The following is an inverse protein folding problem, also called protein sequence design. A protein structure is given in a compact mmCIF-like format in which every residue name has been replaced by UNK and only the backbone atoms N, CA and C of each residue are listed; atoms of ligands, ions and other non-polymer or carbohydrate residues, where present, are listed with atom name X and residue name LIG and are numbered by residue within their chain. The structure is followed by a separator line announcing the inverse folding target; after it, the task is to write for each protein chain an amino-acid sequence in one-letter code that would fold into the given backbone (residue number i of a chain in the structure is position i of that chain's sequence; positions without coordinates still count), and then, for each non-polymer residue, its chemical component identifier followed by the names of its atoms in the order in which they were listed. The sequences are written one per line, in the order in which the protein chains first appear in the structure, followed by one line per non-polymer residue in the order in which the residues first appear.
data_IF_074343375134
#
_entry.id   IF_074343375134
#
_cell.length_a   1.000
_cell.length_b   1.000
_cell.length_c   1.000
_cell.angle_alpha   90.00
_cell.angle_beta   90.00
_cell.angle_gamma   90.00
#
_symmetry.space_group_name_H-M   'P 1'
#
loop_
_entity.id
_entity.type
_entity.pdbx_description
1 polymer ?
#
# COMPACT_ATOMS: atom_id res chain seq x y z
N UNK A 1 8.93 66.28 -12.37
CA UNK A 1 9.11 65.13 -12.11
C UNK A 1 8.01 63.78 -11.57
N UNK A 2 7.60 63.33 -12.67
CA UNK A 2 6.56 62.04 -12.87
C UNK A 2 5.86 61.86 -11.77
N UNK A 3 4.63 61.53 -11.63
CA UNK A 3 3.65 60.52 -12.91
C UNK A 3 2.12 60.60 -12.12
N UNK A 4 1.39 60.44 -13.16
CA UNK A 4 0.04 60.60 -12.95
C UNK A 4 -0.62 59.35 -12.02
N UNK A 5 -1.89 60.30 -10.94
CA UNK A 5 -2.86 58.63 -10.92
C UNK A 5 -4.06 59.13 -11.84
N UNK A 6 -4.44 57.63 -12.00
CA UNK A 6 -5.87 57.53 -12.33
C UNK A 6 -6.60 56.12 -12.34
N UNK A 7 -7.85 56.68 -11.68
CA UNK A 7 -8.68 55.10 -11.18
C UNK A 7 -9.09 54.41 -12.58
N UNK A 8 -9.24 53.08 -11.81
CA UNK A 8 -10.38 52.24 -12.60
C UNK A 8 -11.63 51.34 -12.31
N UNK A 9 -12.67 52.04 -12.76
CA UNK A 9 -14.41 52.03 -12.57
C UNK A 9 -15.16 50.73 -13.77
N UNK A 10 -15.18 49.84 -13.10
CA UNK A 10 -16.78 49.15 -13.53
C UNK A 10 -16.95 48.67 -15.18
N UNK A 11 -17.61 47.46 -14.80
CA UNK A 11 -18.43 46.79 -15.78
C UNK A 11 -18.53 46.53 -17.12
N UNK A 12 -18.52 45.78 -17.92
CA UNK A 12 -19.41 45.27 -18.81
C UNK A 12 -19.59 43.98 -19.15
N UNK A 13 -20.99 43.85 -18.76
CA UNK A 13 -21.65 42.60 -19.47
C UNK A 13 -22.07 42.95 -21.02
N UNK A 14 -22.00 41.62 -21.15
CA UNK A 14 -23.03 41.74 -22.94
C UNK A 14 -23.38 40.53 -23.38
N UNK A 15 -24.76 39.81 -23.41
CA UNK A 15 -25.35 38.80 -24.29
C UNK A 15 -24.80 38.90 -25.10
N UNK A 16 -25.15 37.15 -25.86
CA UNK A 16 -26.32 37.04 -27.79
C UNK A 16 -25.84 35.73 -27.64
N UNK A 17 -27.56 35.74 -27.93
CA UNK A 17 -28.46 34.54 -28.01
C UNK A 17 -27.71 33.82 -29.65
N UNK A 18 -27.72 32.52 -29.39
CA UNK A 18 -28.58 31.47 -30.70
C UNK A 18 -29.27 30.04 -30.30
N UNK A 19 -29.90 29.72 -30.36
CA UNK A 19 -30.54 28.37 -30.18
C UNK A 19 -30.55 28.19 -32.21
N UNK A 20 -29.81 26.64 -32.47
CA UNK A 20 -30.11 26.00 -33.06
C UNK A 20 -30.55 24.66 -32.99
N UNK A 21 -31.98 23.48 -33.49
CA UNK A 21 -32.25 23.09 -33.12
C UNK A 21 -31.90 21.74 -34.91
N UNK A 22 -31.58 20.63 -34.01
CA UNK A 22 -32.15 19.11 -35.09
C UNK A 22 -30.34 18.68 -35.53
N UNK A 23 -30.38 17.43 -35.23
CA UNK A 23 -30.60 16.44 -36.01
C UNK A 23 -30.12 15.60 -35.11
N UNK A 24 -30.92 14.10 -35.12
CA UNK A 24 -30.69 12.89 -34.38
C UNK A 24 -29.90 11.59 -35.14
N UNK A 25 -29.11 10.68 -34.57
CA UNK A 25 -28.45 9.83 -35.37
C UNK A 25 -26.52 9.91 -35.74
N UNK A 26 -25.74 9.72 -34.61
CA UNK A 26 -25.10 8.48 -34.76
C UNK A 26 -24.75 8.04 -33.60
N UNK A 27 -24.31 6.53 -33.79
CA UNK A 27 -23.62 6.19 -32.89
C UNK A 27 -22.19 5.99 -33.21
N UNK A 28 -21.49 7.08 -31.56
CA UNK A 28 -20.19 6.57 -32.01
C UNK A 28 -19.96 5.28 -30.89
N UNK A 29 -19.71 4.10 -31.54
CA UNK A 29 -19.41 2.96 -30.99
C UNK A 29 -17.52 3.78 -29.96
N UNK A 30 -17.39 3.51 -28.87
CA UNK A 30 -16.35 3.00 -28.37
C UNK A 30 -15.24 2.21 -29.45
N UNK A 31 -14.54 2.49 -30.01
CA UNK A 31 -13.58 2.03 -30.54
C UNK A 31 -13.06 1.21 -29.45
N UNK A 32 -13.27 0.12 -28.84
CA UNK A 32 -12.11 -0.55 -28.27
C UNK A 32 -11.24 -0.65 -28.88
N UNK A 33 -10.22 0.03 -28.28
CA UNK A 33 -8.48 0.03 -28.57
C UNK A 33 -8.15 -1.27 -27.64
N UNK A 34 -8.46 -1.99 -28.08
CA UNK A 34 -7.65 -3.81 -27.87
C UNK A 34 -6.84 -3.51 -27.27
N UNK A 35 -6.07 -3.56 -26.05
CA UNK A 35 -5.14 -3.16 -25.55
C UNK A 35 -4.17 -4.46 -26.35
N UNK A 36 -2.89 -4.05 -26.70
CA UNK A 36 -1.80 -5.04 -27.34
C UNK A 36 -1.96 -6.18 -26.74
N UNK A 37 -2.01 -7.27 -27.19
CA UNK A 37 -2.18 -8.73 -26.67
C UNK A 37 -0.84 -8.91 -25.98
N UNK A 38 -0.87 -8.82 -24.81
CA UNK A 38 0.37 -9.35 -23.53
C UNK A 38 1.22 -10.02 -24.03
N UNK A 39 2.28 -9.87 -24.06
CA UNK A 39 3.43 -11.16 -24.64
C UNK A 39 3.38 -12.43 -23.82
N UNK A 40 2.66 -13.59 -24.59
CA UNK A 40 2.89 -14.55 -23.76
C UNK A 40 3.52 -14.86 -22.64
N UNK A 41 4.73 -14.48 -22.82
CA UNK A 41 5.75 -14.84 -21.85
C UNK A 41 5.79 -13.80 -20.47
N UNK A 42 5.44 -12.22 -20.52
CA UNK A 42 5.39 -12.18 -19.57
C UNK A 42 5.43 -12.10 -18.29
N UNK A 43 6.53 -11.89 -17.13
CA UNK A 43 6.79 -12.28 -16.33
C UNK A 43 6.39 -11.79 -15.44
N UNK A 44 5.48 -10.58 -15.36
CA UNK A 44 4.68 -9.83 -14.53
C UNK A 44 3.42 -9.65 -15.13
N UNK A 45 2.47 -10.06 -14.42
CA UNK A 45 0.72 -10.02 -14.88
C UNK A 45 0.11 -10.23 -13.40
N UNK A 46 -0.66 -9.72 -12.99
CA UNK A 46 -1.14 -9.66 -11.55
C UNK A 46 -2.28 -8.01 -11.61
N UNK A 47 -3.43 -8.77 -11.81
CA UNK A 47 -4.63 -7.45 -11.72
C UNK A 47 -5.94 -7.56 -10.72
N UNK A 48 -5.60 -8.24 -9.59
CA UNK A 48 -6.21 -8.49 -8.32
C UNK A 48 -5.46 -9.09 -7.03
N UNK A 49 -6.25 -9.54 -6.53
CA UNK A 49 -5.01 -10.00 -4.83
C UNK A 49 -5.41 -11.54 -4.78
N UNK A 50 -5.97 -12.17 -5.57
CA UNK A 50 -6.79 -13.36 -5.05
C UNK A 50 -6.97 -14.65 -6.65
N UNK A 51 -6.58 -14.11 -7.74
CA UNK A 51 -6.03 -15.17 -8.88
C UNK A 51 -4.95 -16.14 -8.58
N UNK A 52 -5.31 -17.41 -9.13
CA UNK A 52 -4.14 -18.38 -8.73
C UNK A 52 -2.54 -17.72 -8.83
N UNK A 53 -1.98 -17.61 -7.76
CA UNK A 53 -0.65 -16.94 -7.72
C UNK A 53 0.34 -17.97 -7.82
N UNK A 54 1.62 -17.44 -8.99
CA UNK A 54 2.27 -17.91 -9.73
C UNK A 54 4.08 -17.35 -9.42
N UNK A 55 3.89 -16.26 -9.55
CA UNK A 55 5.30 -15.78 -8.63
C UNK A 55 5.29 -14.45 -7.47
N UNK A 56 6.29 -14.75 -6.86
CA UNK A 56 5.87 -13.43 -5.54
C UNK A 56 7.40 -13.22 -5.34
N UNK A 57 7.00 -11.27 -4.60
CA UNK A 57 8.50 -11.51 -3.87
C UNK A 57 8.62 -11.71 -2.66
N UNK A 58 9.37 -12.20 -1.53
CA UNK A 58 9.05 -12.23 -0.51
C UNK A 58 10.30 -11.26 0.27
N UNK A 59 10.29 -10.30 1.34
CA UNK A 59 11.02 -9.61 2.02
C UNK A 59 12.06 -10.12 2.74
N UNK A 60 12.73 -9.23 3.17
CA UNK A 60 14.34 -9.90 4.31
C UNK A 60 13.88 -8.94 5.17
N UNK A 61 14.36 -9.73 6.64
CA UNK A 61 14.43 -9.12 7.62
C UNK A 61 16.52 -9.15 8.68
N UNK A 62 17.15 -8.98 7.14
CA UNK A 62 18.19 -9.04 7.83
C UNK A 62 18.60 -7.39 7.77
N UNK A 63 19.48 -7.23 8.78
CA UNK A 63 19.90 -5.58 8.88
C UNK A 63 18.93 -4.85 8.83
N UNK A 64 17.77 -5.25 9.39
CA UNK A 64 16.60 -4.04 9.36
C UNK A 64 17.14 -3.09 10.96
N UNK A 65 17.42 -1.74 10.48
CA UNK A 65 17.01 -0.59 11.48
C UNK A 65 16.04 0.14 11.54
N UNK A 66 16.54 0.99 13.04
CA UNK A 66 15.05 1.46 13.73
C UNK A 66 15.13 2.76 13.02
N UNK A 67 14.49 2.98 12.70
CA UNK A 67 14.09 4.25 11.82
C UNK A 67 14.71 5.60 12.89
N UNK A 68 15.54 6.95 12.34
CA UNK A 68 15.82 7.96 13.49
C UNK A 68 14.36 8.61 14.07
N UNK A 69 13.81 8.89 14.55
CA UNK A 69 12.31 9.18 15.51
C UNK A 69 12.13 10.76 15.21
N UNK A 70 11.87 10.60 13.44
CA UNK A 70 10.95 12.06 12.68
C UNK A 70 9.51 12.30 13.12
N UNK A 71 9.54 13.07 12.47
CA UNK A 71 7.81 13.08 12.93
C UNK A 71 7.11 12.79 12.13
N UNK A 72 7.91 12.04 10.93
CA UNK A 72 6.41 11.28 10.04
C UNK A 72 6.38 9.68 11.02
N UNK A 73 7.91 9.14 11.71
CA UNK A 73 7.74 8.15 12.22
C UNK A 73 7.04 8.02 13.24
N UNK A 74 7.00 9.17 14.21
CA UNK A 74 5.81 9.36 15.23
C UNK A 74 4.60 9.12 14.73
N UNK A 75 4.30 9.96 13.88
CA UNK A 75 2.69 9.91 13.46
C UNK A 75 2.38 8.58 13.29
N UNK A 76 3.46 7.61 12.66
CA UNK A 76 2.42 6.43 12.24
C UNK A 76 2.78 5.55 13.48
N UNK A 77 3.79 5.63 14.72
CA UNK A 77 3.74 4.23 15.72
C UNK A 77 3.17 4.37 16.82
N UNK A 78 3.12 3.58 17.40
CA UNK A 78 2.14 4.00 18.87
C UNK A 78 3.26 4.40 19.89
N UNK A 79 2.12 5.26 21.10
CA UNK A 79 3.19 5.76 21.90
C UNK A 79 4.13 5.21 22.89
N UNK A 80 3.36 4.10 22.70
CA UNK A 80 4.61 2.67 24.03
C UNK A 80 5.37 2.30 23.35
N UNK A 81 6.00 2.83 22.12
CA UNK A 81 7.18 2.38 21.41
C UNK A 81 7.90 4.19 21.00
N UNK A 82 7.10 5.33 21.16
CA UNK A 82 7.69 6.20 20.86
C UNK A 82 9.47 6.23 21.81
N UNK A 83 10.07 5.95 22.65
CA UNK A 83 10.98 5.90 24.07
C UNK A 83 11.80 4.86 23.00
N UNK A 84 11.66 3.52 22.54
CA UNK A 84 11.99 2.61 21.77
C UNK A 84 12.72 3.40 20.15
N UNK A 85 12.08 4.11 19.48
CA UNK A 85 12.58 4.88 18.37
C UNK A 85 13.73 6.23 19.19
N UNK A 86 13.27 6.68 20.31
CA UNK A 86 14.06 8.11 20.21
C UNK A 86 15.53 7.52 20.84
N UNK A 87 15.59 6.04 21.55
CA UNK A 87 16.70 5.35 22.02
C UNK A 87 17.72 4.75 21.08
N UNK A 88 16.69 3.56 20.16
CA UNK A 88 17.13 3.02 18.90
C UNK A 88 17.84 3.67 17.84
N UNK A 89 17.16 4.84 17.40
CA UNK A 89 16.88 5.09 16.15
C UNK A 89 18.48 5.13 15.25
N UNK A 90 18.93 4.54 14.13
CA UNK A 90 20.12 4.73 13.19
C UNK A 90 20.67 3.47 13.70
N UNK A 91 20.15 2.63 14.83
CA UNK A 91 20.59 1.21 15.31
C UNK A 91 20.11 -0.01 14.19
N UNK A 92 20.49 -1.22 14.33
CA UNK A 92 19.57 -2.21 14.17
C UNK A 92 18.66 -2.94 15.10
N UNK A 93 17.52 -3.01 14.82
CA UNK A 93 16.34 -3.53 15.89
C UNK A 93 17.18 -4.75 16.02
N UNK A 94 16.64 -5.26 17.26
CA UNK A 94 17.24 -6.24 18.26
C UNK A 94 17.81 -7.91 17.26
N UNK A 95 19.01 -8.33 17.31
CA UNK A 95 19.28 -9.12 16.16
C UNK A 95 18.58 -10.82 16.90
N UNK A 96 18.71 -10.78 18.09
CA UNK A 96 18.14 -12.43 18.53
C UNK A 96 16.54 -12.16 17.79
N UNK A 97 15.66 -10.94 18.17
CA UNK A 97 14.42 -11.24 17.22
C UNK A 97 14.55 -10.97 15.70
N UNK A 98 15.20 -10.40 15.41
CA UNK A 98 15.53 -10.44 13.77
C UNK A 98 16.07 -12.07 13.41
N UNK A 99 16.85 -12.71 13.94
CA UNK A 99 16.58 -13.57 13.92
C UNK A 99 16.24 -14.73 13.63
N UNK A 100 15.13 -14.91 14.79
CA UNK A 100 13.82 -15.44 14.69
C UNK A 100 12.98 -15.20 13.63
N UNK A 101 12.63 -13.73 13.10
CA UNK A 101 11.96 -13.06 11.83
C UNK A 101 12.80 -13.74 10.96
N UNK A 102 13.68 -14.01 10.61
CA UNK A 102 14.30 -14.63 9.31
C UNK A 102 13.87 -15.99 9.04
N UNK A 103 14.11 -16.86 10.69
CA UNK A 103 13.63 -18.39 10.18
C UNK A 103 12.58 -18.33 9.84
N UNK A 104 11.42 -17.86 10.65
CA UNK A 104 9.91 -17.93 10.02
C UNK A 104 9.26 -17.18 8.35
N UNK A 105 10.13 -16.22 7.97
CA UNK A 105 10.07 -15.58 6.62
C UNK A 105 11.14 -17.19 5.27
N UNK A 106 11.64 -17.41 6.38
CA UNK A 106 12.58 -18.76 5.12
C UNK A 106 11.35 -19.36 5.37
N UNK A 107 10.75 -20.11 6.44
CA UNK A 107 9.92 -21.20 6.51
C UNK A 107 8.59 -21.20 5.28
N UNK A 108 7.72 -19.40 5.51
CA UNK A 108 7.15 -19.02 4.72
C UNK A 108 7.33 -19.45 3.15
N UNK A 109 8.41 -18.96 3.11
CA UNK A 109 9.46 -19.13 1.59
C UNK A 109 8.95 -20.66 0.97
N UNK A 110 9.76 -21.67 2.06
CA UNK A 110 9.62 -22.80 1.68
C UNK A 110 7.92 -23.61 1.51
N UNK A 111 7.09 -23.09 2.09
CA UNK A 111 5.87 -23.49 2.15
C UNK A 111 5.18 -22.67 0.67
N UNK A 112 5.67 -21.50 0.43
CA UNK A 112 5.18 -21.27 -0.54
C UNK A 112 5.91 -21.89 -2.13
N UNK A 113 7.05 -22.41 -2.45
CA UNK A 113 7.58 -23.06 -3.41
C UNK A 113 6.78 -24.16 -3.15
N UNK A 114 6.72 -24.84 -2.02
CA UNK A 114 5.35 -26.13 -1.99
C UNK A 114 4.30 -26.19 -2.21
N UNK A 115 3.79 -24.62 -2.20
CA UNK A 115 2.35 -24.74 -2.84
C UNK A 115 2.52 -24.32 -3.82
N UNK A 116 3.53 -24.62 -4.57
CA UNK A 116 3.99 -24.25 -6.48
C UNK A 116 4.22 -22.82 -7.05
N UNK A 117 4.51 -21.82 -5.78
CA UNK A 117 4.56 -20.19 -6.04
C UNK A 117 6.01 -20.27 -6.36
N UNK A 118 6.76 -19.24 -7.22
CA UNK A 118 7.64 -19.15 -7.58
C UNK A 118 8.33 -17.78 -6.53
N UNK A 119 9.25 -18.10 -6.11
CA UNK A 119 9.99 -16.92 -4.44
C UNK A 119 11.05 -16.26 -5.08
N UNK A 120 10.74 -14.63 -5.30
CA UNK A 120 11.89 -14.13 -5.12
C UNK A 120 12.30 -13.43 -4.35
N UNK A 121 13.87 -12.56 -3.96
CA UNK A 121 14.18 -12.20 -2.69
C UNK A 121 14.75 -11.18 -3.21
N UNK A 122 14.32 -9.85 -2.31
CA UNK A 122 15.25 -8.43 -2.63
C UNK A 122 16.69 -8.89 -2.35
N UNK A 123 17.80 -8.05 -2.78
CA UNK A 123 19.32 -8.14 -2.33
C UNK A 123 19.63 -7.90 -0.40
N UNK A 124 20.29 -8.55 -0.31
CA UNK A 124 21.02 -8.15 1.21
C UNK A 124 21.51 -6.65 0.68
N UNK A 125 20.63 -6.06 2.06
CA UNK A 125 21.55 -4.44 2.19
C UNK A 125 22.01 -3.93 3.70
N UNK A 126 22.94 -3.55 3.73
CA UNK A 126 23.00 -2.98 5.22
C UNK A 126 21.90 -1.78 5.24
N UNK A 127 21.26 -1.26 6.22
CA UNK A 127 20.41 -0.66 6.01
C UNK A 127 20.65 0.64 7.53
N UNK A 128 21.82 0.49 8.22
CA UNK A 128 22.27 1.34 8.93
C UNK A 128 23.09 2.20 7.87
N UNK A 129 23.28 2.27 7.04
CA UNK A 129 24.29 3.33 6.05
C UNK A 129 23.55 4.61 5.88
N UNK A 130 24.22 5.68 6.53
CA UNK A 130 24.16 6.74 6.60
C UNK A 130 24.24 7.67 5.08
N UNK A 131 23.21 8.76 4.72
CA UNK A 131 22.97 9.32 3.21
C UNK A 131 22.47 10.19 3.60
N UNK A 132 22.93 11.18 2.33
CA UNK A 132 22.62 12.30 2.30
C UNK A 132 21.88 13.05 0.91
N UNK A 133 20.60 13.27 1.03
CA UNK A 133 20.10 14.21 -0.41
C UNK A 133 20.64 15.86 0.07
N UNK A 134 20.27 16.51 -0.83
CA UNK A 134 20.61 17.74 -0.75
C UNK A 134 19.36 18.22 0.24
N UNK A 135 18.19 17.60 0.91
CA UNK A 135 16.82 18.34 1.75
C UNK A 135 17.28 17.61 2.75
N UNK A 136 18.17 16.67 2.97
CA UNK A 136 17.96 15.75 4.16
C UNK A 136 19.18 14.68 4.41
N UNK A 137 19.19 14.11 5.85
CA UNK A 137 20.33 13.10 6.35
C UNK A 137 19.67 11.90 6.78
N UNK A 138 19.90 10.35 6.55
CA UNK A 138 19.02 9.88 7.00
C UNK A 138 20.17 8.13 7.09
N UNK A 139 19.33 7.29 8.02
CA UNK A 139 19.95 6.13 8.01
C UNK A 139 18.66 5.27 6.94
N UNK A 140 18.94 4.13 6.81
CA UNK A 140 17.77 3.01 6.55
C UNK A 140 16.73 2.63 7.13
N UNK A 141 15.73 1.80 6.26
CA UNK A 141 14.96 0.85 7.39
C UNK A 141 15.24 -0.54 6.99
N UNK A 142 14.75 -0.92 6.44
CA UNK A 142 15.30 -2.88 5.54
C UNK A 142 14.40 -2.70 4.08
N UNK A 143 14.28 -3.91 3.63
CA UNK A 143 13.59 -4.92 2.60
C UNK A 143 12.61 -5.89 3.00
N UNK A 144 12.06 -5.76 4.41
CA UNK A 144 10.73 -6.48 4.96
C UNK A 144 9.66 -6.63 4.24
N UNK A 145 9.01 -5.60 3.52
CA UNK A 145 7.90 -5.23 3.12
C UNK A 145 7.86 -5.02 1.84
N UNK A 146 8.00 -5.62 1.10
CA UNK A 146 7.46 -5.85 -0.48
C UNK A 146 6.47 -4.50 -0.76
N UNK A 147 5.38 -5.12 -0.28
CA UNK A 147 3.80 -4.54 -0.71
C UNK A 147 3.65 -2.91 -0.47
N UNK A 148 4.88 -2.05 0.47
CA UNK A 148 4.61 -1.14 0.46
C UNK A 148 5.49 -0.41 -0.66
N UNK A 149 6.48 -0.66 -1.36
CA UNK A 149 7.03 -0.11 -2.32
C UNK A 149 6.90 -0.59 -3.47
N UNK A 150 6.36 -1.91 -3.97
CA UNK A 150 6.34 -2.13 -5.55
C UNK A 150 4.04 -2.52 -5.10
N UNK A 151 4.11 -2.18 -6.28
CA UNK A 151 2.63 -2.53 -6.61
C UNK A 151 2.62 -3.18 -8.21
N UNK A 152 1.98 -4.15 -8.56
CA UNK A 152 1.73 -4.83 -9.91
C UNK A 152 0.89 -4.19 -10.41
N UNK A 153 0.40 -3.70 -11.27
CA UNK A 153 -1.16 -3.46 -12.54
C UNK A 153 -1.14 -3.96 -14.03
N UNK A 154 -1.79 -5.25 -13.80
CA UNK A 154 -1.27 -5.81 -14.94
C UNK A 154 0.00 -6.46 -15.36
N UNK A 155 0.72 -6.27 -16.42
CA UNK A 155 2.08 -6.44 -16.84
C UNK A 155 3.28 -5.02 -16.43
N UNK A 156 2.78 -4.20 -15.40
CA UNK A 156 3.32 -3.24 -15.03
C UNK A 156 3.79 -3.16 -13.45
N UNK A 157 5.31 -3.49 -13.09
CA UNK A 157 6.04 -3.29 -11.63
C UNK A 157 5.85 -1.54 -11.47
N UNK A 158 5.82 -0.91 -10.57
CA UNK A 158 5.46 0.16 -10.20
C UNK A 158 6.42 0.42 -8.64
N UNK A 159 7.74 1.33 -8.79
CA UNK A 159 8.09 1.51 -7.41
C UNK A 159 7.79 3.02 -7.01
N UNK A 160 7.18 2.82 -5.65
CA UNK A 160 6.15 3.98 -5.06
C UNK A 160 7.16 4.81 -4.76
N UNK A 161 6.79 5.96 -4.23
CA UNK A 161 7.59 7.41 -3.89
C UNK A 161 8.15 7.44 -2.81
N UNK A 162 7.38 6.44 -1.98
CA UNK A 162 6.98 6.52 -0.51
C UNK A 162 7.43 7.80 0.21
N UNK A 163 7.11 7.84 1.58
CA UNK A 163 7.28 9.27 2.47
C UNK A 163 7.90 9.22 3.46
N UNK A 164 8.14 8.35 4.21
CA UNK A 164 9.38 8.67 4.88
C UNK A 164 11.25 8.53 4.80
N UNK A 165 11.78 9.30 4.91
CA UNK A 165 13.09 9.95 4.57
C UNK A 165 13.74 8.53 4.60
N UNK A 166 13.98 7.63 5.68
CA UNK A 166 14.63 6.41 6.09
C UNK A 166 14.14 5.31 4.70
N UNK A 167 13.34 5.49 4.34
CA UNK A 167 12.42 4.49 3.03
C UNK A 167 13.32 5.02 1.70
N UNK A 168 13.85 6.05 1.39
CA UNK A 168 14.10 6.75 -0.11
C UNK A 168 14.69 5.87 -0.62
N UNK A 169 15.97 5.30 -0.29
CA UNK A 169 16.82 4.45 -0.71
C UNK A 169 16.88 2.82 -1.48
N UNK A 170 15.22 2.62 -0.51
CA UNK A 170 14.89 1.56 0.06
C UNK A 170 14.33 0.27 -1.65
N UNK A 171 13.98 1.16 -2.74
CA UNK A 171 14.06 0.56 -4.09
C UNK A 171 15.39 -0.16 -4.36
N UNK A 172 16.44 0.28 -4.04
CA UNK A 172 17.95 -0.60 -4.29
C UNK A 172 17.94 -1.75 -4.26
N UNK A 173 17.50 -2.39 -2.80
CA UNK A 173 16.79 -4.03 -2.53
C UNK A 173 16.60 -4.90 -3.94
N UNK A 174 15.45 -4.43 -4.65
CA UNK A 174 14.92 -5.04 -5.45
C UNK A 174 14.84 -4.34 -7.18
N UNK A 175 16.20 -4.22 -7.37
CA UNK A 175 16.21 -3.58 -8.56
C UNK A 175 17.17 -4.61 -9.10
N UNK A 176 17.69 -5.45 -8.89
CA UNK A 176 18.08 -6.86 -9.73
C UNK A 176 16.82 -7.63 -10.01
N UNK A 177 15.66 -7.83 -9.29
CA UNK A 177 14.93 -8.24 -9.72
C UNK A 177 13.51 -7.19 -10.81
N UNK A 178 13.73 -6.36 -10.52
CA UNK A 178 13.06 -5.65 -11.20
C UNK A 178 13.84 -5.42 -12.49
N UNK A 179 15.00 -5.45 -12.97
CA UNK A 179 15.80 -5.37 -13.84
C UNK A 179 15.38 -6.34 -14.57
N UNK A 180 15.61 -7.79 -14.26
CA UNK A 180 15.36 -9.06 -14.48
C UNK A 180 14.15 -9.40 -15.24
N UNK A 181 12.90 -8.52 -14.69
CA UNK A 181 11.81 -8.56 -15.33
C UNK A 181 11.49 -8.13 -16.74
N UNK A 182 12.52 -6.52 -16.06
CA UNK A 182 12.10 -5.83 -17.59
C UNK A 182 13.07 -5.81 -19.08
N UNK A 183 13.80 -7.27 -18.26
CA UNK A 183 14.82 -7.68 -19.71
C UNK A 183 13.70 -8.60 -20.20
N UNK A 184 12.65 -9.21 -19.28
CA UNK A 184 11.73 -10.06 -19.85
C UNK A 184 10.51 -9.63 -20.57
N UNK A 185 10.47 -8.39 -20.41
CA UNK A 185 9.33 -8.10 -21.16
C UNK A 185 8.15 -6.76 -20.02
N UNK A 186 8.30 -6.74 -18.87
CA UNK A 186 7.67 -6.34 -17.98
C UNK A 186 7.86 -4.72 -18.46
N UNK A 187 6.64 -3.85 -18.39
CA UNK A 187 6.57 -2.59 -18.14
C UNK A 187 7.27 -2.26 -16.62
N UNK A 188 8.22 -1.21 -16.62
CA UNK A 188 8.60 -0.77 -15.08
C UNK A 188 8.20 1.01 -15.12
N UNK A 189 8.01 1.33 -14.35
CA UNK A 189 7.72 2.55 -13.52
C UNK A 189 8.49 2.73 -12.27
N UNK A 190 8.66 3.73 -12.79
CA UNK A 190 9.47 4.87 -11.30
C UNK A 190 8.26 5.76 -10.61
N UNK A 191 7.33 6.09 -10.11
CA UNK A 191 6.56 7.41 -9.55
C UNK A 191 7.77 8.23 -9.39
N UNK A 192 7.15 9.66 -9.56
CA UNK A 192 8.43 10.69 -9.06
C UNK A 192 8.82 10.34 -7.79
N UNK A 193 10.13 10.28 -7.84
CA UNK A 193 10.49 10.42 -6.36
C UNK A 193 10.43 11.88 -5.82
N UNK A 194 9.79 12.31 -4.39
CA UNK A 194 9.95 13.07 -3.32
C UNK A 194 11.02 13.40 -3.02
N UNK A 195 11.63 15.46 -3.04
CA UNK A 195 12.58 15.56 -1.84
C UNK A 195 12.44 15.20 -0.74
N UNK A 196 11.12 14.71 -0.16
CA UNK A 196 11.16 14.84 1.23
C UNK A 196 11.83 15.91 1.67
N UNK A 197 11.99 17.05 1.83
CA UNK A 197 11.85 18.40 2.31
C UNK A 197 11.47 18.68 2.98
N UNK A 198 11.38 19.73 4.47
CA UNK A 198 10.80 20.03 5.22
C UNK A 198 9.11 20.50 5.37
N UNK A 199 9.00 20.71 3.80
CA UNK A 199 7.72 21.01 3.45
C UNK A 199 6.45 20.24 3.42
N UNK A 200 7.34 18.78 3.14
CA UNK A 200 6.46 17.87 2.95
C UNK A 200 5.53 17.48 3.80
N UNK A 201 6.55 17.52 4.98
CA UNK A 201 5.87 17.03 6.64
C UNK A 201 5.16 18.64 7.29
N UNK A 202 4.19 18.44 7.99
CA UNK A 202 3.90 19.23 9.07
C UNK A 202 4.89 19.44 10.53
N UNK A 203 5.95 19.49 10.70
CA UNK A 203 6.80 19.54 12.12
C UNK A 203 6.07 19.55 12.84
N UNK A 204 4.94 20.46 12.79
CA UNK A 204 4.55 20.33 14.35
C UNK A 204 3.05 20.09 14.69
N UNK A 205 3.31 19.13 13.70
CA UNK A 205 2.03 17.65 13.51
C UNK A 205 1.38 17.31 15.31
N UNK A 206 0.47 17.87 15.73
CA UNK A 206 0.33 17.88 17.14
C UNK A 206 -0.70 16.54 17.42
N UNK A 207 0.39 15.81 17.41
CA UNK A 207 0.01 14.46 18.25
C UNK A 207 0.71 14.07 19.42
N UNK A 208 -0.05 13.65 20.44
CA UNK A 208 0.75 13.22 21.77
C UNK A 208 -0.03 12.04 22.24
N UNK A 209 -0.90 11.34 21.81
CA UNK A 209 -1.57 9.96 21.73
C UNK A 209 -2.13 9.68 19.84
N UNK A 210 -2.37 8.00 20.28
CA UNK A 210 -2.97 7.96 18.97
C UNK A 210 -4.50 8.14 19.19
N UNK A 211 -4.60 8.50 20.03
CA UNK A 211 -6.65 9.00 19.83
C UNK A 211 -6.19 10.67 19.37
N UNK A 212 -5.26 11.62 19.34
CA UNK A 212 -5.10 12.56 19.13
C UNK A 212 -4.92 12.75 17.48
N UNK A 213 -4.26 11.40 16.79
CA UNK A 213 -4.03 11.22 15.32
C UNK A 213 -5.27 11.19 14.62
N UNK A 214 -6.23 10.16 15.09
CA UNK A 214 -7.75 9.74 14.68
C UNK A 214 -8.36 11.19 14.64
N UNK A 215 -8.44 11.82 15.70
CA UNK A 215 -9.39 13.01 15.44
C UNK A 215 -8.96 14.01 14.33
N UNK A 216 -7.00 14.12 14.50
CA UNK A 216 -6.48 15.07 13.18
C UNK A 216 -6.84 14.13 12.19
N UNK A 217 -7.11 12.96 11.73
CA UNK A 217 -7.69 12.52 10.11
C UNK A 217 -8.61 12.32 9.90
N UNK A 218 -10.01 12.68 10.89
CA UNK A 218 -11.07 12.81 10.78
C UNK A 218 -11.36 14.17 10.26
N UNK A 219 -10.65 15.46 10.78
CA UNK A 219 -10.17 16.91 10.15
C UNK A 219 -9.90 16.97 8.80
N UNK A 220 -9.68 15.63 8.09
CA UNK A 220 -8.33 15.61 7.55
C UNK A 220 -6.80 16.58 7.71
N UNK A 221 -6.21 16.23 8.40
CA UNK A 221 -5.04 17.10 9.05
C UNK A 221 -4.21 15.16 9.32
N UNK A 222 -3.11 15.51 8.38
CA UNK A 222 -2.04 14.48 8.25
C UNK A 222 -0.62 15.01 8.73
N UNK A 223 0.31 13.92 8.90
CA UNK A 223 1.60 14.56 9.36
C UNK A 223 2.39 14.90 7.55
N UNK A 224 1.80 14.33 6.30
CA UNK A 224 2.28 14.55 5.31
C UNK A 224 0.81 15.65 4.48
N UNK A 225 2.06 16.61 4.24
CA UNK A 225 1.16 17.58 3.18
C UNK A 225 1.04 17.68 1.84
N UNK A 226 0.55 18.68 1.10
CA UNK A 226 0.00 18.23 -0.65
C UNK A 226 1.14 19.54 -1.25
N UNK A 227 2.46 18.76 -0.39
CA UNK A 227 3.51 19.82 -1.25
C UNK A 227 4.30 19.75 -2.24
N UNK A 228 4.38 17.68 -2.61
CA UNK A 228 4.80 16.89 -3.41
C UNK A 228 4.35 16.11 -3.50
N UNK A 229 4.06 15.23 -4.96
CA UNK A 229 3.37 13.72 -4.52
C UNK A 229 4.11 12.54 -3.61
N UNK A 230 3.70 11.98 -3.06
CA UNK A 230 3.89 10.85 -1.86
C UNK A 230 2.96 9.92 -1.53
N UNK A 231 3.19 8.50 -1.63
CA UNK A 231 2.63 7.42 -1.13
C UNK A 231 3.48 6.31 -1.17
N UNK A 232 3.21 5.32 -0.19
CA UNK A 232 2.85 4.37 -0.26
C UNK A 232 2.35 3.16 -0.97
N UNK A 233 3.14 1.91 -1.82
CA UNK A 233 2.02 1.05 -2.47
C UNK A 233 0.81 0.60 -1.77
N UNK A 234 0.80 0.23 -0.28
CA UNK A 234 0.36 -0.68 0.36
C UNK A 234 -0.91 -0.14 0.85
N UNK A 235 -1.22 0.98 0.38
CA UNK A 235 -2.15 2.10 0.58
C UNK A 235 -3.21 2.11 -0.32
N UNK A 236 -2.72 1.08 -1.68
CA UNK A 236 -4.05 0.89 -2.55
C UNK A 236 -3.85 -0.82 -2.25
N UNK A 237 -5.60 -1.36 -2.58
CA UNK A 237 -5.12 -2.46 -3.07
C UNK A 237 -6.55 -3.16 -4.05
N UNK A 238 -5.93 -3.92 -4.93
CA UNK A 238 -6.66 -4.09 -6.21
C UNK A 238 -8.12 -4.94 -6.42
N UNK A 239 -8.72 -4.85 -7.57
CA UNK A 239 -9.99 -5.62 -7.68
C UNK A 239 -10.06 -5.46 -9.26
N UNK A 240 -9.19 -6.44 -9.97
CA UNK A 240 -9.13 -6.12 -11.36
C UNK A 240 -8.98 -4.59 -12.34
N UNK A 241 -10.22 -3.94 -12.47
CA UNK A 241 -9.93 -2.54 -13.23
C UNK A 241 -10.28 -1.06 -12.01
N UNK A 242 -10.86 -1.79 -10.63
CA UNK A 242 -10.92 -1.08 -9.83
C UNK A 242 -9.62 -1.16 -8.72
N UNK A 243 -8.86 -0.31 -8.60
CA UNK A 243 -7.93 0.35 -7.17
C UNK A 243 -8.66 0.79 -6.44
N UNK A 244 -8.04 0.44 -5.25
CA UNK A 244 -8.80 1.53 -4.16
C UNK A 244 -7.75 1.57 -2.88
N UNK A 245 -8.22 2.95 -2.86
CA UNK A 245 -6.83 3.96 -2.30
C UNK A 245 -7.22 4.44 -0.95
N UNK A 246 -6.49 4.76 0.17
CA UNK A 246 -6.89 6.00 1.26
C UNK A 246 -5.78 6.52 1.27
N UNK A 247 -6.80 8.30 1.69
CA UNK A 247 -5.56 8.79 2.17
C UNK A 247 -5.19 8.69 3.56
N UNK A 248 -3.56 8.39 3.89
CA UNK A 248 -3.09 8.06 4.88
C UNK A 248 -2.03 9.14 5.68
N UNK A 249 -1.11 8.92 6.19
CA UNK A 249 -0.37 9.31 6.82
C UNK A 249 1.03 9.83 5.55
N UNK A 250 0.94 8.84 4.94
CA UNK A 250 1.99 8.59 4.25
C UNK A 250 1.99 8.70 2.36
N UNK A 251 0.29 8.91 2.50
CA UNK A 251 -0.62 9.11 0.70
C UNK A 251 -1.33 9.64 0.84
N UNK A 252 -0.60 10.63 0.33
CA UNK A 252 -1.42 11.91 0.16
C UNK A 252 -2.12 12.35 -1.41
N UNK A 253 -3.07 13.23 -1.40
CA UNK A 253 -4.15 13.55 -2.58
C UNK A 253 -3.45 13.37 -3.93
N UNK A 254 -1.98 14.36 -4.17
CA UNK A 254 -1.10 14.53 -4.99
C UNK A 254 -0.85 12.96 -5.51
N UNK A 255 -0.35 11.89 -4.45
CA UNK A 255 0.00 11.03 -4.74
C UNK A 255 -0.84 9.56 -5.37
N UNK A 256 -2.30 9.97 -4.84
CA UNK A 256 -3.59 9.25 -5.16
C UNK A 256 -3.63 9.48 -7.28
N UNK A 257 -3.38 10.88 -7.03
CA UNK A 257 -4.17 11.58 -8.10
C UNK A 257 -3.14 10.97 -9.68
N UNK A 258 -1.72 10.97 -8.74
CA UNK A 258 -0.62 10.80 -10.22
C UNK A 258 -0.99 9.26 -10.15
N UNK A 259 -1.53 8.35 -9.32
CA UNK A 259 -1.21 6.79 -9.28
C UNK A 259 -3.03 7.19 -10.33
N UNK A 260 -4.07 7.62 -10.16
CA UNK A 260 -5.21 7.88 -11.33
C UNK A 260 -5.14 7.94 -12.31
N UNK A 261 -4.34 9.00 -12.50
CA UNK A 261 -3.72 9.94 -13.72
C UNK A 261 -2.82 9.17 -14.93
N UNK A 262 -2.14 8.47 -14.19
CA UNK A 262 -0.64 7.64 -14.65
C UNK A 262 -2.02 5.91 -15.18
N UNK A 263 -2.68 5.23 -14.56
CA UNK A 263 -3.43 4.48 -14.73
C UNK A 263 -4.80 4.24 -16.02
N UNK A 264 -5.21 5.55 -16.16
CA UNK A 264 -6.56 5.69 -17.03
C UNK A 264 -5.91 5.66 -18.41
N UNK A 265 -6.93 5.09 -18.79
CA UNK A 265 -8.04 4.94 -18.87
C UNK A 265 -8.70 3.71 -18.36
N UNK A 266 -7.62 2.66 -18.23
CA UNK A 266 -8.06 1.27 -18.51
C UNK A 266 -8.27 0.64 -16.89
N UNK A 267 -8.21 1.73 -15.86
CA UNK A 267 -8.09 1.18 -14.22
C UNK A 267 -8.52 2.54 -13.97
N UNK A 268 -9.43 2.70 -12.68
CA UNK A 268 -10.17 3.16 -12.00
C UNK A 268 -9.32 3.46 -10.88
N UNK A 269 -8.84 4.90 -10.12
CA UNK A 269 -8.21 4.53 -8.52
C UNK A 269 -9.86 5.65 -8.20
N UNK A 270 -10.11 4.70 -6.77
CA UNK A 270 -11.38 5.03 -5.92
C UNK A 270 -10.79 5.71 -4.59
N UNK A 271 -10.87 7.01 -4.15
CA UNK A 271 -10.43 6.90 -2.77
C UNK A 271 -11.34 6.82 -1.75
N UNK A 272 -11.48 5.94 -0.61
CA UNK A 272 -12.10 5.17 0.34
C UNK A 272 -11.50 5.51 1.56
N UNK A 273 -12.10 6.01 2.67
CA UNK A 273 -11.70 6.46 3.88
C UNK A 273 -12.52 5.09 4.96
N UNK A 274 -11.77 5.63 6.25
CA UNK A 274 -12.11 4.48 7.54
C UNK A 274 -12.06 5.48 8.58
N UNK A 275 -13.39 4.90 9.79
CA UNK A 275 -13.30 5.27 11.18
C UNK A 275 -11.73 4.67 11.46
N UNK A 276 -11.25 6.14 12.61
CA UNK A 276 -9.99 5.62 13.25
C UNK A 276 -8.72 4.89 12.46
N UNK A 277 -8.20 5.37 11.00
CA UNK A 277 -7.71 4.60 10.27
C UNK A 277 -6.50 4.25 10.90
N UNK A 278 -5.78 3.03 10.05
CA UNK A 278 -4.71 2.50 10.40
C UNK A 278 -3.81 3.95 10.38
N UNK A 279 -2.84 4.63 10.38
CA UNK A 279 -1.38 6.04 9.94
C UNK A 279 -1.07 5.37 8.54
N UNK A 280 -1.03 4.16 8.34
CA UNK A 280 -0.41 3.72 6.92
C UNK A 280 -1.01 2.49 6.24
N UNK A 281 -1.19 2.43 5.02
CA UNK A 281 -1.88 1.11 4.75
C UNK A 281 -2.79 -0.09 5.14
N UNK A 282 -3.42 -0.23 4.07
CA UNK A 282 -5.13 -0.02 3.83
C UNK A 282 -5.37 -1.36 4.25
N UNK A 283 -4.44 -3.06 3.91
CA UNK A 283 -4.27 -4.00 3.46
C UNK A 283 -4.42 -4.93 4.79
N UNK A 284 -4.43 -4.41 6.38
CA UNK A 284 -5.01 -4.97 7.57
C UNK A 284 -6.14 -3.50 8.06
N UNK A 285 -6.90 -2.89 7.12
CA UNK A 285 -7.84 -2.63 7.28
C UNK A 285 -9.22 -2.92 5.94
N UNK A 286 -8.99 -3.07 5.17
CA UNK A 286 -9.93 -3.20 4.29
C UNK A 286 -8.98 -4.80 2.70
N UNK A 287 -8.99 -5.71 3.48
CA UNK A 287 -8.44 -6.97 2.66
C UNK A 287 -9.50 -7.40 1.32
N UNK A 288 -8.97 -7.20 -0.16
CA UNK A 288 -9.75 -7.68 -0.75
C UNK A 288 -9.02 -9.51 -0.99
N UNK A 289 -10.01 -10.44 -0.79
CA UNK A 289 -10.01 -11.69 -0.42
C UNK A 289 -10.51 -12.34 -1.71
N UNK A 290 -11.37 -12.06 -2.54
CA UNK A 290 -11.83 -13.04 -3.94
C UNK A 290 -12.79 -11.47 -4.73
N UNK A 291 -13.57 -12.31 -5.91
CA UNK A 291 -14.45 -11.43 -6.98
C UNK A 291 -15.70 -11.35 -5.69
N UNK A 292 -15.61 -10.00 -5.22
CA UNK A 292 -16.69 -9.33 -4.65
C UNK A 292 -16.56 -10.30 -2.80
N UNK A 293 -15.12 -10.01 -2.57
CA UNK A 293 -15.64 -10.36 -1.30
C UNK A 293 -14.09 -9.74 -0.29
N UNK A 294 -14.70 -8.81 0.78
CA UNK A 294 -13.57 -8.49 1.65
C UNK A 294 -13.72 -8.59 2.86
N UNK A 295 -12.35 -8.71 3.41
CA UNK A 295 -12.65 -8.56 5.24
C UNK A 295 -12.30 -6.72 5.51
N UNK A 296 -13.09 -6.63 6.22
CA UNK A 296 -13.32 -5.40 6.86
C UNK A 296 -13.22 -4.86 8.21
N UNK A 297 -11.73 -4.83 8.78
CA UNK A 297 -11.80 -4.58 10.33
C UNK A 297 -13.05 -3.81 10.70
N UNK A 298 -13.15 -4.65 11.83
CA UNK A 298 -14.60 -3.96 12.82
C UNK A 298 -13.83 -2.68 13.63
N UNK A 299 -13.16 -2.56 13.90
CA UNK A 299 -12.47 -1.45 14.64
C UNK A 299 -12.39 0.36 13.53
N UNK A 300 -12.35 -0.24 12.28
CA UNK A 300 -12.10 0.84 11.16
C UNK A 300 -12.91 1.09 10.69
N UNK A 301 -14.50 1.35 10.52
CA UNK A 301 -15.44 0.86 9.62
C UNK A 301 -15.10 1.56 8.68
N UNK A 302 -15.70 1.45 7.03
CA UNK A 302 -15.29 1.68 5.95
C UNK A 302 -16.38 2.85 5.67
N UNK A 303 -16.46 4.01 5.38
CA UNK A 303 -17.34 5.34 5.42
C UNK A 303 -17.98 5.28 3.91
N UNK A 304 -17.67 4.59 3.21
CA UNK A 304 -17.85 4.19 1.87
C UNK A 304 -18.56 2.76 1.83
N UNK A 305 -18.60 2.14 2.74
CA UNK A 305 -19.05 0.60 2.78
C UNK A 305 -20.36 0.43 1.78
N UNK A 306 -21.15 1.25 1.87
CA UNK A 306 -22.49 0.89 0.84
C UNK A 306 -22.43 1.11 -0.49
N UNK A 307 -21.51 1.68 -1.48
CA UNK A 307 -20.94 1.44 -2.49
C UNK A 307 -20.49 -0.15 -2.84
N UNK A 308 -20.04 -0.83 -1.84
CA UNK A 308 -19.70 -2.42 -2.21
C UNK A 308 -20.95 -3.03 -1.89
N UNK A 309 -21.76 -2.64 -0.91
CA UNK A 309 -23.27 -3.54 -0.59
C UNK A 309 -24.03 -3.39 -2.17
N UNK A 310 -23.93 -2.64 -2.90
CA UNK A 310 -24.75 -1.90 -3.57
C UNK A 310 -23.91 -2.74 -4.96
N UNK A 311 -22.52 -3.14 -5.19
CA UNK A 311 -22.09 -4.04 -5.82
C UNK A 311 -21.99 -5.23 -5.57
N UNK A 312 -23.23 -5.54 -4.47
CA UNK A 312 -23.28 -7.09 -4.35
C UNK A 312 -22.05 -7.45 -3.89
N UNK A 313 -21.21 -7.36 -2.75
CA UNK A 313 -20.16 -7.71 -2.51
C UNK A 313 -20.27 -8.34 -1.00
N UNK A 314 -20.09 -9.35 -0.68
CA UNK A 314 -19.88 -9.83 0.63
C UNK A 314 -18.59 -9.20 1.67
N UNK A 315 -19.83 -8.51 2.53
CA UNK A 315 -18.41 -7.80 3.43
C UNK A 315 -18.54 -8.60 4.89
N UNK A 316 -16.97 -8.89 5.04
CA UNK A 316 -16.85 -10.18 6.12
C UNK A 316 -15.88 -9.22 7.26
N UNK A 317 -16.76 -8.99 8.57
CA UNK A 317 -16.01 -8.93 9.67
C UNK A 317 -14.95 -10.00 10.23
N UNK A 318 -13.52 -10.08 10.52
CA UNK A 318 -12.73 -10.98 10.67
C UNK A 318 -13.35 -10.70 12.47
N UNK A 319 -12.64 -11.53 13.50
CA UNK A 319 -12.58 -11.72 14.83
C UNK A 319 -11.46 -11.58 15.65
N UNK A 320 -11.89 -10.87 16.38
CA UNK A 320 -10.55 -10.04 17.04
C UNK A 320 -9.09 -11.09 17.53
N UNK A 321 -8.01 -10.37 16.71
CA UNK A 321 -6.66 -10.69 17.19
C UNK A 321 -6.48 -11.48 17.87
N UNK A 322 -5.94 -12.79 18.51
CA UNK A 322 -5.11 -13.38 19.57
C UNK A 322 -3.56 -13.26 19.95
N UNK A 323 -3.20 -12.68 19.03
CA UNK A 323 -1.96 -12.07 20.15
C UNK A 323 -1.87 -11.31 20.95
N UNK A 324 -0.51 -11.69 21.56
CA UNK A 324 -0.62 -11.32 22.97
C UNK A 324 -0.70 -9.66 23.29
N UNK A 325 -0.74 -8.75 24.19
CA UNK A 325 -0.66 -7.57 24.36
C UNK A 325 0.64 -6.90 24.70
N UNK A 326 1.60 -8.07 25.18
CA UNK A 326 2.73 -8.00 25.57
C UNK A 326 4.30 -8.17 24.77
N UNK A 327 3.21 -9.08 23.13
CA UNK A 327 4.48 -9.25 21.65
C UNK A 327 4.41 -7.68 21.36
N UNK A 328 6.06 -7.48 21.08
CA UNK A 328 6.20 -6.38 20.55
C UNK A 328 5.31 -6.04 18.86
N UNK A 329 5.18 -4.98 18.65
CA UNK A 329 4.88 -4.97 17.31
C UNK A 329 5.17 -3.02 17.26
N UNK A 330 6.47 -2.74 16.88
CA UNK A 330 7.21 -1.89 16.75
C UNK A 330 6.32 -0.84 15.44
N UNK A 331 5.56 -1.70 14.41
CA UNK A 331 5.13 -0.97 13.63
C UNK A 331 3.77 -1.60 13.87
N UNK A 332 2.73 -1.10 12.80
CA UNK A 332 1.32 -1.70 13.04
C UNK A 332 0.68 -2.10 13.91
N UNK A 333 -0.31 -2.66 13.85
CA UNK A 333 -1.78 -3.22 15.35
C UNK A 333 -1.69 -4.77 15.40
N UNK A 334 -2.05 -5.16 16.58
CA UNK A 334 -2.74 -6.65 16.72
C UNK A 334 -3.55 -7.03 15.32
N UNK A 335 -4.22 -5.92 13.93
CA UNK A 335 -4.88 -6.29 13.28
C UNK A 335 -4.45 -6.42 11.46
N UNK A 336 -3.03 -6.76 12.11
CA UNK A 336 -1.90 -7.93 11.15
C UNK A 336 -2.55 -9.91 10.75
N UNK A 337 -3.63 -10.10 12.20
CA UNK A 337 -4.67 -11.21 11.83
C UNK A 337 -5.04 -11.61 10.62
N UNK A 338 -5.74 -10.23 10.05
CA UNK A 338 -6.25 -9.71 8.62
C UNK A 338 -5.33 -9.54 7.59
N UNK A 339 -4.12 -9.24 7.84
CA UNK A 339 -3.37 -9.13 6.37
C UNK A 339 -2.84 -10.17 6.02
N UNK A 340 -3.78 -11.18 5.43
CA UNK A 340 -3.91 -12.28 4.45
C UNK A 340 -3.17 -12.00 3.33
N UNK A 341 -2.82 -13.55 2.67
CA UNK A 341 -2.17 -13.33 1.79
C UNK A 341 -2.85 -14.80 0.63
N UNK A 342 -3.99 -14.33 -0.10
CA UNK A 342 -4.90 -14.89 -0.65
C UNK A 342 -3.63 -16.02 -2.16
N UNK A 343 -3.59 -17.35 -2.31
CA UNK A 343 -2.89 -18.05 -3.14
C UNK A 343 -3.73 -18.08 -4.26
N UNK A 344 -4.99 -18.74 -3.96
CA UNK A 344 -6.30 -18.77 -5.17
C UNK A 344 -7.41 -18.35 -3.81
N UNK A 345 -8.45 -17.94 -4.83
CA UNK A 345 -9.92 -17.54 -4.25
C UNK A 345 -10.05 -18.59 -2.99
N UNK A 346 -9.47 -19.78 -2.99
CA UNK A 346 -9.88 -21.22 -1.83
C UNK A 346 -8.66 -21.72 -1.21
N UNK A 347 -7.58 -20.98 -1.43
CA UNK A 347 -6.59 -21.13 -0.52
C UNK A 347 -5.72 -19.28 0.21
N UNK A 348 -5.74 -19.62 1.28
CA UNK A 348 -5.34 -18.70 2.07
C UNK A 348 -4.17 -18.74 2.90
N UNK A 349 -2.82 -17.81 3.03
CA UNK A 349 -1.92 -18.13 3.84
C UNK A 349 -2.39 -17.29 4.96
N UNK A 350 -2.31 -17.98 6.15
CA UNK A 350 -3.01 -17.18 7.41
C UNK A 350 -2.03 -17.80 8.87
N UNK A 351 -1.87 -16.61 9.43
CA UNK A 351 -1.12 -16.54 11.14
C UNK A 351 -1.38 -17.83 11.88
N UNK A 352 -0.37 -18.88 12.05
CA UNK A 352 -0.82 -20.26 12.62
C UNK A 352 -1.08 -20.43 13.69
N UNK A 353 -1.00 -18.80 14.84
CA UNK A 353 -1.65 -18.80 16.25
C UNK A 353 -3.14 -18.36 16.38
N UNK A 354 -3.56 -17.80 14.81
CA UNK A 354 -4.35 -17.05 14.90
C UNK A 354 -5.92 -17.86 14.60
N UNK A 355 -6.17 -18.96 15.59
CA UNK A 355 -7.60 -19.93 15.30
C UNK A 355 -8.91 -19.21 15.15
N UNK A 356 -8.68 -18.21 15.54
CA UNK A 356 -10.32 -17.41 15.50
C UNK A 356 -10.75 -17.16 13.91
N UNK A 357 -9.61 -16.45 13.32
CA UNK A 357 -9.74 -16.40 12.06
C UNK A 357 -9.55 -17.02 10.51
N UNK A 358 -8.96 -18.27 11.39
CA UNK A 358 -8.72 -18.97 10.26
C UNK A 358 -9.93 -20.59 10.54
N UNK A 359 -10.55 -20.26 11.49
CA UNK A 359 -12.32 -20.86 11.54
C UNK A 359 -13.30 -20.32 11.04
N UNK A 360 -12.78 -18.78 10.95
CA UNK A 360 -13.79 -17.86 9.78
C UNK A 360 -13.64 -18.34 8.32
N UNK A 361 -12.16 -18.87 7.89
CA UNK A 361 -12.03 -18.75 6.77
C UNK A 361 -12.73 -20.24 5.86
N UNK A 362 -12.16 -21.60 6.88
CA UNK A 362 -13.10 -22.86 7.35
C UNK A 362 -14.24 -22.63 6.78
N UNK A 363 -15.44 -21.59 7.46
CA UNK A 363 -16.43 -21.46 7.21
C UNK A 363 -16.56 -20.82 5.88
N UNK A 364 -16.25 -20.00 5.51
CA UNK A 364 -16.12 -19.91 4.31
C UNK A 364 -15.72 -20.44 3.08
N UNK A 365 -15.02 -21.75 3.54
CA UNK A 365 -14.84 -22.95 2.57
C UNK A 365 -13.95 -22.24 1.80
N UNK A 366 -12.73 -21.60 2.40
CA UNK A 366 -11.38 -21.66 2.27
C UNK A 366 -10.36 -22.47 2.78
N UNK A 367 -9.44 -22.84 2.20
CA UNK A 367 -8.49 -23.69 3.18
C UNK A 367 -7.38 -23.16 3.42
N UNK A 368 -6.79 -23.24 4.85
CA UNK A 368 -5.77 -22.24 5.79
C UNK A 368 -4.56 -22.89 5.33
N UNK A 369 -3.80 -22.31 5.09
CA UNK A 369 -2.53 -22.50 5.06
C UNK A 369 -1.78 -22.29 5.98
N UNK A 370 -1.27 -22.70 7.32
CA UNK A 370 -1.05 -21.95 8.33
C UNK A 370 0.87 -22.01 8.76
N UNK A 371 0.76 -20.70 9.07
CA UNK A 371 2.20 -20.39 9.03
C UNK A 371 2.22 -19.55 9.94
N UNK A 372 3.90 -20.18 10.63
CA UNK A 372 3.85 -19.03 12.12
C UNK A 372 4.99 -17.54 11.61
N UNK A 373 4.62 -16.57 11.52
CA UNK A 373 5.21 -15.26 11.22
C UNK A 373 5.53 -14.34 12.83
N UNK A 374 5.25 -14.85 13.81
CA UNK A 374 5.21 -14.13 14.88
C UNK A 374 5.95 -12.88 15.68
N UNK A 375 7.28 -13.33 14.65
CA UNK A 375 8.44 -12.34 15.33
C UNK A 375 8.40 -11.67 14.21
N UNK A 376 7.99 -11.90 12.84
CA UNK A 376 7.99 -10.93 11.91
C UNK A 376 7.45 -10.13 11.35
N UNK A 377 5.80 -10.23 12.42
CA UNK A 377 5.27 -9.30 12.58
C UNK A 377 5.50 -7.95 13.45
N UNK A 378 6.60 -8.28 14.09
CA UNK A 378 6.76 -6.92 15.04
C UNK A 378 7.17 -6.18 13.81
N UNK A 379 7.89 -6.23 12.98
CA UNK A 379 8.31 -5.41 12.10
C UNK A 379 7.64 -4.37 10.92
N UNK A 380 6.10 -4.91 11.44
CA UNK A 380 5.17 -4.12 11.10
C UNK A 380 4.05 -4.75 9.98
N UNK A 381 4.10 -6.19 9.44
CA UNK A 381 3.69 -6.75 8.86
C UNK A 381 3.17 -8.30 8.67
N UNK A 382 2.01 -8.35 8.34
CA UNK A 382 1.54 -10.11 7.84
C UNK A 382 2.22 -10.38 6.41
N UNK A 383 1.17 -11.47 6.52
CA UNK A 383 1.57 -12.16 4.72
C UNK A 383 1.52 -11.13 3.47
N UNK A 384 0.34 -10.43 3.37
CA UNK A 384 0.10 -9.69 2.60
C UNK A 384 1.55 -8.51 2.44
N UNK A 385 2.04 -7.36 3.63
CA UNK A 385 2.69 -6.93 3.76
C UNK A 385 4.25 -7.61 3.13
N UNK A 386 4.57 -8.29 3.88
CA UNK A 386 5.75 -9.25 3.85
C UNK A 386 6.05 -9.76 2.05
N UNK A 387 5.05 -9.69 1.32
CA UNK A 387 4.67 -10.03 -0.38
C UNK A 387 4.31 -8.85 -0.91
N UNK A 388 5.04 -9.22 -2.68
CA UNK A 388 4.50 -8.92 -3.65
C UNK A 388 4.36 -9.57 -4.80
N UNK A 389 2.72 -10.08 -5.04
CA UNK A 389 2.48 -10.74 -5.55
C UNK A 389 2.78 -10.51 -7.29
N UNK A 390 3.95 -11.39 -7.97
CA UNK A 390 4.51 -10.73 -9.65
C UNK A 390 3.28 -11.32 -10.44
N UNK A 391 2.47 -12.59 -10.77
CA UNK A 391 2.36 -12.91 -11.15
C UNK A 391 0.72 -13.40 -10.48
N UNK A 392 -0.19 -13.72 -10.94
CA UNK A 392 -1.33 -14.20 -10.78
C UNK A 392 -1.87 -14.26 -12.40
N UNK A 393 -2.30 -15.82 -12.65
CA UNK A 393 -3.02 -16.32 -13.19
C UNK A 393 -4.82 -16.61 -13.53
N UNK A 394 -4.70 -15.11 -14.12
CA UNK A 394 -5.85 -14.39 -14.71
C UNK A 394 -5.81 -13.18 -15.77
N UNK A 395 -6.97 -12.58 -15.63
CA UNK A 395 -7.58 -11.72 -17.15
C UNK A 395 -8.10 -10.19 -16.16
N UNK A 396 -7.65 -8.76 -17.02
CA UNK A 396 -8.45 -8.10 -16.36
C UNK A 396 -9.38 -7.85 -16.59
N UNK A 397 -10.59 -8.17 -15.26
CA UNK A 397 -12.17 -7.78 -14.92
C UNK A 397 -12.71 -6.82 -13.95
N UNK A 398 -13.80 -6.25 -14.32
CA UNK A 398 -14.40 -5.41 -13.58
C UNK A 398 -15.34 -6.27 -12.73
N UNK A 399 -15.19 -6.03 -11.11
CA UNK A 399 -15.44 -6.24 -9.81
C UNK A 399 -17.23 -5.72 -8.98
N UNK A 400 -17.15 -4.53 -9.60
CA UNK A 400 -17.44 -3.34 -9.26
C UNK A 400 -18.13 -2.81 -10.14
N UNK A 401 -19.69 -3.22 -10.01
CA UNK A 401 -20.34 -2.79 -10.90
C UNK A 401 -21.90 -1.96 -10.50
#
# INVERSE_FOLDING_TARGET
KLGRTLTGWVQRTFQSTQAATASSRNSCAADDKATDPLPKDCPVSSYNEWDPLEEVIVGRAENACVPPFTVEVKANTYEKYWPFYQQHGGHYFPKDHLKKAVAEIEEMCNILKMEGVTVRRPDPIDWSLKYKTPDFESTGLYAAMPRDILIVVGNEIIEAPMAWRARFFEYRAYRSIIKDYFHRGAKWTTAPKPTMADKLYDTNYPIHSVEDRHKLAAQGKFVTTEFEPCFDAADFIRAGRDIFAQRSQVTNYLGIEWMRRHLAPDYRVHIISFKDPNPMHIDATFNIIGPGLVLSNPDRPCHQIDLFKKAGWTIVTPPIPVIPDDHPLWMSSKWLSMNVLMLDEKRVMVDANEVPIQKMFEKLGISTIKVNIRNANSLGGGFHCWTCDVRRRGTLQSYFD
#
